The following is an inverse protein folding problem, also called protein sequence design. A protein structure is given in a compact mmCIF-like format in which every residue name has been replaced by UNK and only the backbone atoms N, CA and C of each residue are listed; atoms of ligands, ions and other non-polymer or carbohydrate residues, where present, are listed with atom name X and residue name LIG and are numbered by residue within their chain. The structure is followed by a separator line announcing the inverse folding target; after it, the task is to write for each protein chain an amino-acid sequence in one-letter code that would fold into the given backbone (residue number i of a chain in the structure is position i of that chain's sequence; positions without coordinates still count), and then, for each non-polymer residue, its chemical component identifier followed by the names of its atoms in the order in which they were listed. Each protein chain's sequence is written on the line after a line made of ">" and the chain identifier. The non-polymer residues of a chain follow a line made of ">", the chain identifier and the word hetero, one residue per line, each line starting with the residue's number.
data_IF_380636848095
#
_entry.id   IF_380636848095
#
_cell.length_a   1.000
_cell.length_b   1.000
_cell.length_c   1.000
_cell.angle_alpha   90.00
_cell.angle_beta   90.00
_cell.angle_gamma   90.00
#
_symmetry.space_group_name_H-M   'P 1'
#
loop_
_entity.id
_entity.type
_entity.pdbx_description
1 polymer ?
#
# COMPACT_ATOMS: atom_id res chain seq x y z
N UNK A 1 45.85 5.10 21.77
CA UNK A 1 44.57 6.07 21.18
C UNK A 1 43.42 4.39 20.72
N UNK A 2 42.63 4.38 21.38
CA UNK A 2 41.18 3.47 20.86
C UNK A 2 40.84 3.95 19.52
N UNK A 3 40.68 3.62 18.56
CA UNK A 3 40.03 3.97 17.16
C UNK A 3 38.83 3.29 17.53
N UNK A 4 37.91 4.68 17.67
CA UNK A 4 36.51 4.37 17.80
C UNK A 4 35.87 3.84 16.22
N UNK A 5 35.49 2.62 15.85
CA UNK A 5 35.24 2.44 14.92
C UNK A 5 33.82 2.27 14.82
N UNK A 6 33.43 3.28 14.03
CA UNK A 6 31.82 4.09 13.81
C UNK A 6 31.42 2.85 12.96
N UNK A 7 30.54 1.76 13.50
CA UNK A 7 29.85 1.07 12.53
C UNK A 7 28.89 2.16 11.92
N UNK A 8 29.59 1.94 10.48
CA UNK A 8 28.20 2.37 9.72
C UNK A 8 26.82 1.50 8.92
N UNK A 9 25.69 1.49 9.90
CA UNK A 9 24.53 1.24 9.45
C UNK A 9 24.35 1.07 8.20
N UNK A 10 24.45 -0.11 7.26
CA UNK A 10 24.17 -0.57 6.09
C UNK A 10 22.41 0.33 5.39
N UNK A 11 22.32 0.85 5.44
CA UNK A 11 21.18 2.17 4.07
C UNK A 11 20.74 0.76 3.79
N UNK A 12 19.57 0.18 3.21
CA UNK A 12 18.25 -0.59 2.69
C UNK A 12 17.77 1.18 1.46
N UNK A 13 18.09 0.52 0.47
CA UNK A 13 17.32 1.17 -0.80
C UNK A 13 15.87 0.79 -0.69
N UNK A 14 14.97 2.39 -0.39
CA UNK A 14 13.49 2.32 -0.57
C UNK A 14 13.22 1.41 -1.90
N UNK A 15 12.53 0.56 -1.79
CA UNK A 15 12.37 -0.20 -3.13
C UNK A 15 10.54 0.20 -3.60
N UNK A 16 9.88 0.53 -2.84
CA UNK A 16 8.36 0.84 -2.56
C UNK A 16 7.72 2.62 -2.12
N UNK A 17 7.54 3.06 -3.25
CA UNK A 17 7.45 4.83 -2.83
C UNK A 17 5.94 4.76 -3.83
N UNK A 18 4.94 4.70 -2.76
CA UNK A 18 3.36 4.68 -4.12
C UNK A 18 2.42 5.59 -3.13
N UNK A 19 1.46 5.22 -3.91
CA UNK A 19 -0.07 5.96 -3.56
C UNK A 19 -1.09 4.81 -3.31
N UNK A 20 -1.59 5.28 -2.49
CA UNK A 20 -3.26 4.91 -2.78
C UNK A 20 -3.87 6.16 -3.45
N UNK A 21 -5.09 5.60 -4.51
CA UNK A 21 -5.50 6.23 -5.34
C UNK A 21 -6.81 6.41 -5.44
N UNK A 22 -7.41 7.47 -5.05
CA UNK A 22 -8.93 7.38 -5.11
C UNK A 22 -9.32 7.97 -6.52
N UNK A 23 -10.69 7.71 -7.00
CA UNK A 23 -11.18 8.36 -7.73
C UNK A 23 -11.52 9.83 -8.09
N UNK A 24 -12.21 10.69 -9.17
CA UNK A 24 -12.59 11.95 -8.85
C UNK A 24 -13.51 11.96 -8.08
N UNK A 25 -14.28 10.57 -8.20
CA UNK A 25 -15.60 10.31 -7.08
C UNK A 25 -15.72 9.80 -6.01
N UNK A 26 -14.33 10.42 -5.15
CA UNK A 26 -13.96 10.04 -4.38
C UNK A 26 -14.11 8.38 -3.66
N UNK A 27 -12.82 7.71 -4.39
CA UNK A 27 -12.72 6.43 -4.33
C UNK A 27 -13.86 5.46 -4.62
N UNK A 28 -15.18 5.69 -5.71
CA UNK A 28 -15.82 4.89 -6.07
C UNK A 28 -15.32 4.40 -7.03
N UNK A 29 -14.57 5.00 -8.10
CA UNK A 29 -14.66 4.31 -9.26
C UNK A 29 -15.41 3.99 -10.19
N UNK A 30 -16.35 5.09 -9.92
CA UNK A 30 -18.21 4.49 -10.58
C UNK A 30 -17.78 4.43 -12.21
N UNK A 31 -17.35 5.68 -12.54
CA UNK A 31 -17.60 6.50 -14.28
C UNK A 31 -16.07 6.32 -14.95
N UNK A 32 -16.40 5.68 -15.93
CA UNK A 32 -15.00 5.69 -16.70
C UNK A 32 -14.53 6.80 -17.31
N UNK A 33 -12.76 6.81 -16.71
CA UNK A 33 -12.40 8.27 -17.36
C UNK A 33 -11.75 8.61 -18.53
N UNK A 34 -12.51 10.05 -18.56
CA UNK A 34 -11.73 10.51 -19.84
C UNK A 34 -10.21 10.64 -19.55
N UNK A 35 -9.21 10.07 -20.39
CA UNK A 35 -8.26 9.87 -19.95
C UNK A 35 -6.93 11.16 -20.56
N UNK A 36 -7.65 11.51 -20.92
CA UNK A 36 -6.97 13.10 -21.23
C UNK A 36 -6.91 14.10 -19.64
N UNK A 37 -8.33 14.20 -19.03
CA UNK A 37 -8.39 15.00 -17.95
C UNK A 37 -7.72 14.33 -16.75
N UNK A 38 -8.21 12.45 -17.39
CA UNK A 38 -7.10 11.85 -16.28
C UNK A 38 -5.80 12.09 -16.12
N UNK A 39 -5.13 12.32 -16.96
CA UNK A 39 -3.32 12.75 -17.03
C UNK A 39 -3.47 14.14 -16.64
N UNK A 40 -4.13 15.36 -16.97
CA UNK A 40 -4.43 16.75 -16.55
C UNK A 40 -4.40 16.28 -14.83
N UNK A 41 -5.20 15.67 -14.15
CA UNK A 41 -5.53 15.55 -13.13
C UNK A 41 -4.22 14.75 -11.79
N UNK A 42 -4.26 13.98 -12.40
CA UNK A 42 -3.25 12.88 -11.83
C UNK A 42 -1.77 12.91 -12.38
N UNK A 43 -0.97 13.94 -13.24
CA UNK A 43 0.11 13.77 -14.20
C UNK A 43 1.37 13.54 -13.68
N UNK A 44 0.90 14.51 -12.04
CA UNK A 44 2.21 14.36 -11.08
C UNK A 44 2.84 12.81 -10.84
N UNK A 45 1.64 11.81 -10.69
CA UNK A 45 1.79 10.66 -10.55
C UNK A 45 3.03 9.86 -11.43
N UNK A 46 3.12 10.10 -12.64
CA UNK A 46 4.18 9.99 -13.71
C UNK A 46 5.65 10.76 -14.20
N UNK A 47 5.11 11.95 -14.05
CA UNK A 47 6.52 13.01 -13.67
C UNK A 47 6.04 14.11 -12.68
N UNK A 48 7.52 13.55 -12.20
CA UNK A 48 8.06 14.23 -10.91
C UNK A 48 8.66 15.63 -10.95
N UNK A 49 7.97 16.28 -12.31
CA UNK A 49 7.74 18.07 -12.41
C UNK A 49 9.31 18.08 -12.10
N UNK A 50 10.50 18.16 -12.22
CA UNK A 50 12.08 18.58 -12.25
C UNK A 50 12.49 18.16 -13.74
N UNK A 51 11.90 17.91 -14.68
CA UNK A 51 12.52 17.97 -15.99
C UNK A 51 12.93 16.34 -16.81
N UNK A 52 12.91 15.51 -15.84
CA UNK A 52 13.59 14.20 -15.83
C UNK A 52 12.65 13.53 -16.37
N UNK A 53 11.31 13.45 -16.65
CA UNK A 53 10.04 12.59 -16.93
C UNK A 53 9.73 11.65 -17.01
N UNK A 54 10.79 11.55 -15.18
CA UNK A 54 10.53 10.23 -14.10
C UNK A 54 8.86 10.57 -13.39
N UNK A 55 8.61 9.44 -13.31
CA UNK A 55 7.31 9.29 -12.08
C UNK A 55 7.80 9.64 -10.36
N UNK A 56 6.56 10.22 -10.21
CA UNK A 56 6.91 10.67 -8.51
C UNK A 56 6.77 9.46 -7.74
N UNK A 57 5.90 8.53 -8.15
CA UNK A 57 5.91 7.20 -7.45
C UNK A 57 6.04 5.90 -8.48
N UNK A 58 6.48 4.47 -8.11
CA UNK A 58 7.26 3.01 -8.51
C UNK A 58 5.53 2.55 -8.52
N UNK A 59 4.82 2.77 -7.43
CA UNK A 59 3.63 2.24 -7.20
C UNK A 59 2.04 2.78 -7.62
N UNK A 60 0.95 2.64 -7.92
CA UNK A 60 -0.17 2.86 -6.87
C UNK A 60 -1.21 1.67 -7.09
N UNK A 61 -2.18 2.26 -5.67
CA UNK A 61 -3.01 0.87 -5.46
C UNK A 61 -4.44 1.40 -5.64
N UNK A 62 -5.66 0.96 -6.86
CA UNK A 62 -6.46 1.84 -6.79
C UNK A 62 -7.45 1.10 -5.91
N UNK A 63 -7.85 2.21 -4.71
CA UNK A 63 -8.98 1.94 -3.71
C UNK A 63 -10.36 2.99 -4.61
N UNK A 64 -11.74 1.52 -4.25
CA UNK A 64 -11.41 0.60 -3.72
C UNK A 64 -12.34 -0.35 -4.56
N UNK A 65 -12.17 -1.68 -4.51
CA UNK A 65 -12.95 -2.68 -4.93
C UNK A 65 -13.86 -2.99 -3.76
N UNK A 66 -15.08 -3.19 -3.97
CA UNK A 66 -16.02 -3.91 -2.81
C UNK A 66 -16.17 -5.36 -2.86
N UNK A 67 -15.40 -6.18 -1.71
CA UNK A 67 -15.48 -7.54 -1.77
C UNK A 67 -16.88 -8.10 -1.99
N UNK A 68 -18.22 -7.90 -1.81
CA UNK A 68 -19.08 -8.54 -2.02
C UNK A 68 -19.56 -8.56 -3.79
N UNK A 69 -19.43 -7.55 -4.00
CA UNK A 69 -19.89 -7.13 -5.26
C UNK A 69 -18.64 -8.15 -5.87
N UNK A 70 -17.37 -8.35 -5.79
CA UNK A 70 -16.28 -8.87 -6.57
C UNK A 70 -16.65 -10.41 -6.26
N UNK A 71 -17.18 -10.97 -5.23
CA UNK A 71 -17.43 -12.29 -4.60
C UNK A 71 -18.93 -12.66 -5.92
N UNK A 72 -19.74 -11.76 -5.65
CA UNK A 72 -21.28 -11.77 -6.78
C UNK A 72 -20.83 -11.46 -7.91
N UNK A 73 -19.56 -11.18 -8.43
CA UNK A 73 -19.64 -10.93 -9.98
C UNK A 73 -20.53 -9.78 -10.60
N UNK A 74 -20.77 -8.73 -9.31
CA UNK A 74 -22.26 -8.07 -9.92
C UNK A 74 -21.95 -7.11 -10.88
N UNK A 75 -23.00 -6.83 -11.72
CA UNK A 75 -22.90 -5.84 -12.86
C UNK A 75 -23.78 -4.86 -12.60
N UNK A 76 -23.35 -3.70 -12.76
CA UNK A 76 -24.20 -2.54 -12.61
C UNK A 76 -23.91 -1.46 -13.48
N UNK A 77 -24.50 -0.09 -13.19
CA UNK A 77 -23.60 1.03 -13.61
C UNK A 77 -22.53 1.58 -13.28
N UNK A 78 -21.92 1.19 -12.28
CA UNK A 78 -20.55 1.18 -11.36
C UNK A 78 -19.61 0.39 -11.59
N UNK A 79 -19.85 -0.76 -12.14
CA UNK A 79 -19.11 -1.96 -11.67
C UNK A 79 -19.36 -2.99 -12.88
N UNK A 80 -18.05 -3.67 -13.33
CA UNK A 80 -18.36 -4.73 -14.15
C UNK A 80 -17.90 -6.06 -13.66
N UNK A 81 -18.45 -6.86 -13.58
CA UNK A 81 -18.02 -8.02 -12.41
C UNK A 81 -17.06 -8.03 -11.70
N UNK A 82 -18.11 -7.04 -10.80
CA UNK A 82 -17.54 -6.78 -9.42
C UNK A 82 -16.34 -6.06 -9.11
N UNK A 83 -15.88 -5.09 -9.80
CA UNK A 83 -14.46 -4.36 -10.35
C UNK A 83 -15.26 -2.76 -10.61
N UNK A 84 -14.81 -1.83 -9.74
CA UNK A 84 -15.46 -0.58 -10.78
C UNK A 84 -15.13 -0.01 -12.31
N UNK A 85 -15.96 0.34 -13.02
CA UNK A 85 -15.63 0.16 -14.46
C UNK A 85 -14.53 1.44 -14.39
N UNK A 86 -14.33 2.04 -13.87
CA UNK A 86 -13.12 2.85 -14.18
C UNK A 86 -11.67 2.32 -13.62
N UNK A 87 -11.83 1.16 -13.00
CA UNK A 87 -10.62 0.45 -12.80
C UNK A 87 -10.09 -0.71 -13.89
N UNK A 88 -10.11 0.13 -15.26
CA UNK A 88 -9.65 -0.61 -16.16
C UNK A 88 -8.46 -0.85 -17.19
N UNK A 89 -8.07 -1.31 -18.42
CA UNK A 89 -7.28 -1.22 -18.89
C UNK A 89 -6.59 -0.12 -19.31
N UNK A 90 -7.52 0.72 -19.38
CA UNK A 90 -6.82 2.15 -19.86
C UNK A 90 -6.58 3.05 -18.88
N UNK A 91 -6.54 2.32 -17.40
CA UNK A 91 -6.26 3.02 -16.42
C UNK A 91 -4.77 2.68 -16.08
N UNK A 92 -4.93 1.10 -16.00
CA UNK A 92 -3.29 0.26 -15.56
C UNK A 92 -2.60 0.82 -16.81
N UNK A 93 -2.94 0.63 -18.32
CA UNK A 93 -1.88 0.85 -18.97
C UNK A 93 -1.27 2.76 -19.09
N UNK A 94 -2.18 3.22 -18.51
CA UNK A 94 -1.36 4.69 -18.40
C UNK A 94 -0.63 4.73 -17.20
N UNK A 95 -0.59 3.94 -16.17
CA UNK A 95 0.14 3.81 -15.36
C UNK A 95 1.53 3.56 -15.45
N UNK A 96 1.40 1.86 -16.25
CA UNK A 96 2.35 0.54 -16.74
C UNK A 96 3.44 1.34 -17.99
N UNK A 97 2.50 1.95 -18.79
CA UNK A 97 3.30 2.38 -19.93
C UNK A 97 4.27 3.56 -19.22
N UNK A 98 4.47 4.01 -18.37
CA UNK A 98 5.21 5.35 -16.95
C UNK A 98 6.03 4.61 -16.29
N UNK A 99 6.22 3.11 -16.31
CA UNK A 99 6.78 1.92 -15.58
C UNK A 99 6.52 2.16 -13.97
N UNK A 100 4.93 2.61 -13.98
CA UNK A 100 4.30 2.52 -12.23
C UNK A 100 3.94 1.13 -12.41
N UNK A 101 4.20 0.47 -11.14
CA UNK A 101 3.19 -0.67 -11.11
C UNK A 101 1.86 -0.32 -10.71
N UNK A 102 0.91 -0.98 -10.67
CA UNK A 102 -0.75 -0.81 -10.27
C UNK A 102 -1.02 -2.47 -9.80
N UNK A 103 -1.99 -1.77 -8.45
CA UNK A 103 -2.41 -2.84 -7.50
C UNK A 103 -3.99 -2.07 -7.41
N UNK A 104 -4.93 -3.52 -7.01
CA UNK A 104 -6.34 -3.02 -6.90
C UNK A 104 -6.65 -3.24 -5.19
N UNK A 105 -7.04 -2.02 -4.52
CA UNK A 105 -7.27 -2.31 -3.05
C UNK A 105 -8.42 -2.87 -3.12
N UNK A 106 -9.03 -4.01 -2.16
CA UNK A 106 -10.27 -4.60 -2.23
C UNK A 106 -10.66 -4.42 -0.23
N UNK A 107 -11.49 -3.67 -0.25
CA UNK A 107 -12.13 -2.87 1.05
C UNK A 107 -11.47 -1.42 1.25
N UNK A 108 -11.40 -1.73 2.50
CA UNK A 108 -11.09 -0.19 3.20
C UNK A 108 -12.16 -0.15 4.16
N UNK A 109 -12.37 0.93 5.16
CA UNK A 109 -13.34 1.25 6.16
C UNK A 109 -14.34 0.81 5.99
N UNK A 110 -14.98 1.44 4.95
CA UNK A 110 -16.51 1.45 4.73
C UNK A 110 -16.85 0.48 4.25
N UNK A 111 -16.16 -0.56 3.56
CA UNK A 111 -16.16 -1.89 3.57
C UNK A 111 -15.96 -3.05 4.29
N UNK A 112 -16.05 -2.72 5.67
CA UNK A 112 -15.55 -3.87 6.65
C UNK A 112 -17.00 -5.03 6.64
N UNK A 113 -17.97 -4.67 6.70
CA UNK A 113 -19.28 -5.40 6.58
C UNK A 113 -19.71 -6.15 5.35
N UNK A 114 -19.06 -5.65 4.31
CA UNK A 114 -19.13 -6.30 2.73
C UNK A 114 -18.14 -7.54 3.10
N UNK A 115 -16.50 -7.20 3.78
CA UNK A 115 -15.79 -8.52 3.57
C UNK A 115 -16.18 -9.43 4.72
N UNK A 116 -17.19 -9.05 5.52
CA UNK A 116 -17.90 -9.78 6.99
C UNK A 116 -18.04 -10.99 6.37
N UNK A 117 -19.67 -10.18 4.88
CA UNK A 117 -20.45 -10.99 4.67
C UNK A 117 -19.80 -11.84 3.00
N UNK A 118 -18.81 -11.48 2.31
CA UNK A 118 -17.96 -12.23 1.53
C UNK A 118 -16.73 -13.24 1.95
N UNK A 119 -16.29 -13.30 2.96
CA UNK A 119 -15.71 -14.33 4.02
C UNK A 119 -16.55 -15.50 4.58
N UNK A 120 -17.84 -14.62 5.18
CA UNK A 120 -18.81 -15.74 5.47
C UNK A 120 -19.38 -16.69 4.48
N UNK A 121 -20.12 -15.95 3.08
CA UNK A 121 -20.17 -16.70 2.29
C UNK A 121 -19.85 -17.87 1.37
N UNK A 122 -18.92 -17.15 0.80
CA UNK A 122 -17.49 -18.14 -0.07
C UNK A 122 -16.34 -17.62 -0.15
N UNK A 123 -15.21 -17.60 0.71
CA UNK A 123 -14.30 -17.23 0.95
C UNK A 123 -13.36 -17.64 -0.63
N UNK A 124 -13.25 -18.76 -0.46
CA UNK A 124 -12.47 -18.97 -1.26
C UNK A 124 -12.98 -18.91 -2.74
N UNK A 125 -14.10 -18.80 -3.42
CA UNK A 125 -14.77 -18.43 -4.44
C UNK A 125 -14.75 -16.55 -4.88
N UNK A 126 -14.16 -15.94 -3.33
CA UNK A 126 -13.93 -14.53 -3.30
C UNK A 126 -12.34 -14.11 -3.83
N UNK A 127 -11.48 -15.15 -3.00
CA UNK A 127 -9.70 -15.68 -3.43
C UNK A 127 -9.80 -15.69 -5.00
N UNK A 128 -10.57 -16.61 -5.77
CA UNK A 128 -10.57 -17.13 -6.97
C UNK A 128 -10.93 -16.16 -7.85
N UNK A 129 -11.86 -15.23 -7.98
CA UNK A 129 -12.21 -13.89 -7.83
C UNK A 129 -11.15 -12.55 -8.48
N UNK A 130 -10.72 -12.70 -6.84
CA UNK A 130 -9.54 -11.37 -7.12
C UNK A 130 -8.41 -12.21 -7.85
N UNK A 131 -7.64 -13.52 -7.89
CA UNK A 131 -6.78 -13.91 -8.64
C UNK A 131 -7.39 -13.71 -10.12
N UNK A 132 -8.53 -14.16 -10.59
CA UNK A 132 -8.95 -13.81 -12.36
C UNK A 132 -8.72 -12.14 -12.36
N UNK A 133 -9.10 -11.10 -11.41
CA UNK A 133 -9.54 -10.23 -12.42
C UNK A 133 -7.61 -9.58 -12.05
N UNK A 134 -7.01 -10.21 -11.23
CA UNK A 134 -5.48 -9.70 -11.10
C UNK A 134 -4.77 -10.25 -12.28
N UNK A 135 -4.88 -11.38 -13.10
CA UNK A 135 -4.77 -11.88 -14.07
C UNK A 135 -4.98 -10.91 -15.54
N UNK A 136 -6.48 -10.59 -15.39
CA UNK A 136 -7.33 -10.16 -16.44
C UNK A 136 -6.56 -9.21 -16.55
N UNK A 137 -6.19 -8.00 -15.82
CA UNK A 137 -5.64 -6.59 -15.77
C UNK A 137 -4.40 -6.66 -15.73
N UNK A 138 -3.82 -7.86 -15.02
CA UNK A 138 -2.00 -7.32 -15.17
C UNK A 138 -1.84 -6.81 -13.77
N UNK A 139 -2.46 -6.60 -12.56
CA UNK A 139 -2.29 -5.99 -11.71
C UNK A 139 -2.40 -6.80 -10.67
N UNK A 140 -1.56 -6.50 -9.39
CA UNK A 140 -1.46 -7.18 -8.54
C UNK A 140 -2.95 -6.81 -7.00
N UNK A 141 -3.00 -7.04 -5.85
CA UNK A 141 -4.26 -7.19 -4.89
C UNK A 141 -3.87 -6.89 -3.70
N UNK A 142 -4.27 -6.24 -2.99
CA UNK A 142 -4.21 -5.80 -1.71
C UNK A 142 -5.04 -5.85 -0.94
N UNK A 143 -5.22 -6.39 0.20
CA UNK A 143 -6.28 -7.06 1.35
C UNK A 143 -6.63 -6.07 2.27
N UNK A 144 -7.31 -4.76 2.00
CA UNK A 144 -7.92 -4.31 2.96
C UNK A 144 -8.93 -4.48 3.76
N UNK A 145 -8.79 -5.51 4.56
CA UNK A 145 -9.87 -5.83 5.52
C UNK A 145 -9.55 -5.07 6.88
N UNK A 146 -10.59 -4.07 7.32
CA UNK A 146 -10.81 -3.09 8.73
C UNK A 146 -11.71 -4.12 9.60
N UNK A 147 -11.67 -5.41 9.83
CA UNK A 147 -12.50 -6.08 11.21
C UNK A 147 -11.44 -6.02 12.19
N UNK A 148 -11.69 -4.92 13.43
CA UNK A 148 -10.99 -5.16 14.13
C UNK A 148 -11.40 -5.91 15.37
N UNK A 149 -12.49 -6.03 15.67
CA UNK A 149 -13.39 -6.46 16.37
C UNK A 149 -13.52 -7.86 16.55
N UNK A 150 -13.80 -8.48 16.07
CA UNK A 150 -13.96 -10.14 15.33
C UNK A 150 -13.38 -10.37 14.01
N UNK A 151 -12.37 -10.43 13.43
CA UNK A 151 -12.24 -10.77 12.37
C UNK A 151 -12.19 -12.14 11.48
N UNK A 152 -12.63 -12.44 10.46
CA UNK A 152 -12.88 -13.77 10.20
C UNK A 152 -11.31 -14.10 9.54
N UNK A 153 -10.73 -14.67 10.19
CA UNK A 153 -9.36 -14.93 9.72
C UNK A 153 -9.46 -16.21 8.80
N UNK A 154 -10.45 -17.69 9.55
CA UNK A 154 -10.35 -18.54 8.81
C UNK A 154 -11.00 -18.50 7.30
N UNK A 155 -11.84 -17.47 6.84
CA UNK A 155 -12.10 -17.09 6.08
C UNK A 155 -11.29 -16.70 4.74
N UNK A 156 -10.52 -15.00 6.04
CA UNK A 156 -9.22 -14.81 4.92
C UNK A 156 -8.32 -15.55 5.02
N UNK A 157 -7.94 -16.84 5.83
CA UNK A 157 -6.93 -17.91 5.21
C UNK A 157 -7.04 -18.29 4.03
N UNK A 158 -8.43 -18.58 4.04
CA UNK A 158 -9.19 -19.37 2.81
C UNK A 158 -9.30 -18.92 1.28
N UNK A 159 -9.42 -17.22 2.20
CA UNK A 159 -9.13 -16.41 0.50
C UNK A 159 -7.93 -16.39 -0.24
N UNK A 160 -6.44 -16.28 0.56
CA UNK A 160 -5.21 -15.98 0.52
C UNK A 160 -5.12 -17.68 -0.17
N UNK A 161 -5.74 -19.10 0.39
CA UNK A 161 -4.68 -20.10 -0.39
C UNK A 161 -5.64 -20.17 -1.62
N UNK A 162 -6.90 -19.48 -2.08
CA UNK A 162 -7.41 -19.80 -3.16
C UNK A 162 -6.53 -18.80 -4.25
N UNK A 163 -6.41 -17.22 -4.40
CA UNK A 163 -5.68 -16.42 -4.57
C UNK A 163 -4.18 -17.00 -4.73
N UNK A 164 -3.19 -18.05 -3.85
CA UNK A 164 -2.55 -18.48 -4.61
C UNK A 164 -2.01 -19.82 -4.81
N UNK A 165 -4.02 -20.23 -4.52
CA UNK A 165 -4.09 -21.41 -6.20
C UNK A 165 -3.63 -21.48 -7.66
N UNK A 166 -4.17 -19.98 -7.42
CA UNK A 166 -4.06 -19.64 -9.09
C UNK A 166 -2.77 -18.84 -9.42
N UNK A 167 -2.46 -18.09 -8.72
CA UNK A 167 -1.23 -16.95 -9.05
C UNK A 167 0.11 -17.22 -7.58
N UNK A 168 1.09 -18.56 -8.06
CA UNK A 168 1.70 -18.49 -6.92
C UNK A 168 2.79 -17.26 -6.54
N UNK A 169 3.49 -17.40 -5.42
CA UNK A 169 4.54 -16.26 -4.90
C UNK A 169 4.81 -16.18 -6.55
N UNK A 170 5.75 -14.60 -6.61
CA UNK A 170 6.71 -14.49 -7.55
C UNK A 170 7.92 -13.69 -6.82
N UNK A 171 8.97 -13.80 -5.84
CA UNK A 171 9.97 -12.98 -5.55
C UNK A 171 10.87 -11.97 -6.36
N UNK A 172 10.39 -12.98 -7.93
CA UNK A 172 10.85 -11.60 -8.96
C UNK A 172 10.39 -10.46 -9.39
N UNK A 173 9.03 -10.63 -9.19
CA UNK A 173 7.89 -9.24 -9.15
C UNK A 173 7.76 -9.52 -10.50
N UNK A 174 8.15 -10.15 -11.30
CA UNK A 174 8.24 -10.15 -12.80
C UNK A 174 6.59 -10.50 -13.09
N UNK A 175 5.95 -10.82 -12.31
CA UNK A 175 4.38 -11.34 -12.73
C UNK A 175 3.93 -10.47 -11.37
N UNK A 176 3.08 -9.61 -12.36
CA UNK A 176 2.58 -8.19 -11.58
C UNK A 176 1.45 -8.82 -10.74
N UNK A 177 0.63 -10.07 -10.88
CA UNK A 177 -0.47 -10.70 -10.46
C UNK A 177 0.12 -11.43 -8.98
N UNK A 178 1.45 -11.67 -9.26
CA UNK A 178 1.66 -12.52 -8.11
C UNK A 178 1.82 -11.56 -6.80
N UNK A 179 1.44 -10.11 -7.19
CA UNK A 179 2.28 -9.07 -5.65
C UNK A 179 0.55 -9.21 -5.04
N UNK A 180 0.66 -9.69 -3.61
CA UNK A 180 -0.45 -9.87 -2.81
C UNK A 180 -0.07 -8.86 -1.74
N UNK A 181 -0.62 -8.30 -1.37
CA UNK A 181 -0.33 -7.12 0.57
C UNK A 181 -1.39 -7.00 1.16
N UNK A 182 -0.75 -6.44 1.85
CA UNK A 182 -2.58 -6.34 2.87
C UNK A 182 -2.23 -4.94 3.59
N UNK A 183 -2.76 -4.20 3.83
CA UNK A 183 -3.17 -2.95 4.50
C UNK A 183 -3.43 -3.61 6.54
N UNK A 184 -2.47 -2.85 7.02
CA UNK A 184 -2.78 -3.25 8.66
C UNK A 184 -2.69 -2.13 9.52
N UNK A 185 -3.15 -2.16 10.42
CA UNK A 185 -3.37 -0.82 11.25
C UNK A 185 -1.79 -0.07 11.35
N UNK A 186 -1.72 1.23 11.50
CA UNK A 186 -1.00 2.16 11.84
C UNK A 186 0.33 1.84 13.03
N UNK A 187 0.13 1.09 13.92
CA UNK A 187 0.64 -0.20 14.59
C UNK A 187 -0.07 -1.04 15.23
N UNK A 188 0.27 -2.18 16.13
CA UNK A 188 -0.53 -3.03 16.48
C UNK A 188 -1.40 -2.47 17.20
N UNK A 189 -2.08 -1.32 17.70
CA UNK A 189 -3.48 -1.71 18.35
C UNK A 189 -4.34 -1.49 17.84
N UNK A 190 -4.79 -1.34 16.00
CA UNK A 190 -5.65 -1.39 15.58
C UNK A 190 -5.86 -2.58 14.69
N UNK A 191 -6.81 -3.31 14.03
CA UNK A 191 -6.26 -4.76 13.72
C UNK A 191 -5.63 -5.66 14.04
N UNK A 192 -5.53 -5.85 15.37
CA UNK A 192 -4.55 -6.22 16.25
C UNK A 192 -4.33 -7.95 15.73
N UNK A 193 -5.79 -8.74 15.45
CA UNK A 193 -6.01 -10.02 15.23
C UNK A 193 -5.31 -10.18 13.94
N UNK A 194 -5.58 -9.35 12.89
CA UNK A 194 -5.23 -9.48 11.80
C UNK A 194 -4.08 -9.46 11.49
N UNK A 195 -3.44 -8.18 12.37
CA UNK A 195 -1.61 -8.12 11.93
C UNK A 195 -0.99 -9.09 13.09
N UNK A 196 -1.55 -9.54 13.96
CA UNK A 196 -1.20 -11.09 14.37
C UNK A 196 -1.22 -12.38 13.36
N UNK A 197 -2.09 -12.78 12.83
CA UNK A 197 -2.04 -13.57 11.69
C UNK A 197 -1.72 -13.50 10.04
N UNK A 198 -1.32 -12.30 10.29
CA UNK A 198 -0.56 -11.87 8.96
C UNK A 198 1.01 -12.02 9.07
N UNK A 199 1.29 -11.61 10.43
CA UNK A 199 2.69 -11.81 10.59
C UNK A 199 3.27 -12.89 11.16
N UNK A 200 1.98 -13.46 11.56
CA UNK A 200 2.84 -15.46 12.06
C UNK A 200 2.53 -16.17 11.06
N UNK A 201 1.84 -16.08 9.59
CA UNK A 201 1.44 -17.01 8.95
C UNK A 201 1.57 -16.51 7.58
N UNK A 202 2.14 -15.16 7.01
CA UNK A 202 1.94 -15.22 5.81
C UNK A 202 2.80 -13.99 5.08
N UNK A 203 3.48 -13.15 6.06
CA UNK A 203 4.65 -12.43 5.97
C UNK A 203 6.36 -12.50 6.69
N UNK A 204 5.99 -13.84 6.75
CA UNK A 204 7.53 -14.67 7.36
C UNK A 204 8.82 -14.47 5.92
N UNK A 205 10.07 -14.54 6.31
CA UNK A 205 10.82 -14.55 5.05
C UNK A 205 11.23 -15.65 4.70
N UNK A 206 10.79 -16.88 5.69
CA UNK A 206 11.45 -18.62 5.38
C UNK A 206 10.03 -18.98 4.20
N UNK A 207 9.25 -18.52 4.30
CA UNK A 207 7.59 -19.52 3.35
C UNK A 207 6.73 -17.75 3.32
N UNK A 208 7.24 -16.87 2.77
CA UNK A 208 6.21 -15.60 2.17
C UNK A 208 4.93 -16.40 1.34
N UNK A 209 3.73 -16.01 2.10
CA UNK A 209 2.68 -16.17 1.51
C UNK A 209 1.94 -14.49 0.72
N UNK A 210 2.52 -13.56 1.41
CA UNK A 210 1.93 -12.34 0.83
C UNK A 210 3.67 -11.46 0.72
N UNK A 211 3.71 -10.51 0.01
CA UNK A 211 4.61 -9.74 -0.23
C UNK A 211 5.03 -8.69 0.49
N UNK A 212 3.88 -8.31 1.01
CA UNK A 212 4.62 -7.04 2.56
C UNK A 212 3.39 -6.25 2.73
N UNK A 213 3.31 -5.83 4.23
CA UNK A 213 2.55 -5.34 4.66
C UNK A 213 2.65 -3.74 4.62
N UNK A 214 1.11 -2.96 4.22
CA UNK A 214 1.21 -1.60 4.72
C UNK A 214 1.13 -1.38 6.02
N UNK A 215 2.09 -0.39 6.84
CA UNK A 215 1.42 0.03 7.80
C UNK A 215 0.33 1.51 7.69
N UNK A 216 -1.09 1.12 7.70
CA UNK A 216 -2.04 1.95 7.08
C UNK A 216 -1.74 3.56 7.69
N UNK A 217 -1.78 4.84 7.35
CA UNK A 217 -2.09 6.00 7.90
C UNK A 217 -2.65 6.16 9.51
N UNK A 218 -2.34 6.33 10.36
CA UNK A 218 -3.29 6.83 11.99
C UNK A 218 -4.44 7.27 11.31
N UNK A 219 -5.28 7.67 12.16
CA UNK A 219 -6.51 8.30 12.40
C UNK A 219 -6.15 10.21 12.08
N UNK A 220 -5.16 10.32 12.09
CA UNK A 220 -4.23 12.23 11.72
C UNK A 220 -3.06 11.55 11.30
N UNK A 221 -2.68 12.27 9.96
CA UNK A 221 -1.01 12.76 10.05
C UNK A 221 -0.43 13.07 11.46
N UNK A 222 1.00 12.01 11.77
CA UNK A 222 1.84 12.27 13.25
C UNK A 222 2.36 13.58 13.02
N UNK A 223 2.81 14.05 14.22
CA UNK A 223 3.09 15.99 14.68
C UNK A 223 4.88 15.35 14.19
N UNK A 224 5.20 14.76 14.27
CA UNK A 224 6.85 14.50 14.65
C UNK A 224 7.30 12.96 13.94
N UNK A 225 8.47 13.20 13.28
CA UNK A 225 9.35 12.04 12.74
C UNK A 225 9.00 10.56 14.03
N UNK A 226 9.23 11.43 14.95
CA UNK A 226 9.25 10.07 16.36
C UNK A 226 8.09 9.56 16.43
N UNK A 227 6.84 10.46 16.06
CA UNK A 227 5.38 9.64 16.72
C UNK A 227 4.67 8.61 14.99
N UNK A 228 5.49 9.03 13.84
CA UNK A 228 5.17 8.35 12.84
C UNK A 228 6.07 7.11 12.96
N UNK A 229 7.39 7.05 13.55
CA UNK A 229 8.26 5.97 13.79
C UNK A 229 8.07 4.88 14.93
N UNK A 230 7.78 5.64 15.92
CA UNK A 230 6.74 5.08 16.46
C UNK A 230 5.46 3.80 16.58
N UNK A 231 4.85 4.24 15.38
CA UNK A 231 3.59 3.55 15.02
C UNK A 231 4.41 2.22 13.97
N UNK A 232 5.04 2.73 13.44
CA UNK A 232 5.85 1.72 12.26
C UNK A 232 6.51 0.34 13.32
N UNK A 233 7.07 0.84 14.33
CA UNK A 233 8.13 0.55 15.57
C UNK A 233 7.46 -0.33 16.33
N UNK A 234 5.84 -0.32 16.49
CA UNK A 234 5.41 -1.40 16.90
C UNK A 234 4.95 -2.69 16.07
N UNK A 235 5.58 -2.25 14.70
CA UNK A 235 5.17 -3.84 13.56
C UNK A 235 6.97 -4.33 14.17
N UNK A 236 7.79 -3.68 13.83
CA UNK A 236 8.88 -4.21 13.54
C UNK A 236 9.39 -4.93 15.25
N UNK A 237 8.72 -4.61 16.31
CA UNK A 237 8.96 -5.01 17.38
C UNK A 237 7.66 -5.83 18.12
N UNK A 238 6.62 -6.28 17.06
CA UNK A 238 5.13 -7.07 17.83
C UNK A 238 5.33 -6.48 19.28
N UNK A 239 3.97 -7.20 19.94
CA UNK A 239 3.69 -6.60 20.84
C UNK A 239 3.31 -7.67 21.83
N UNK A 240 4.41 -8.46 22.28
CA UNK A 240 4.49 -9.51 23.65
C UNK A 240 3.93 -9.64 24.82
N UNK A 241 3.54 -8.23 24.81
CA UNK A 241 2.45 -7.73 25.94
C UNK A 241 0.93 -8.17 26.04
N UNK A 242 0.74 -8.50 24.22
CA UNK A 242 -0.90 -8.92 24.29
C UNK A 242 -1.13 -10.28 24.40
N UNK A 243 -2.63 -10.63 24.64
CA UNK A 243 -2.69 -11.79 24.73
C UNK A 243 -3.59 -11.79 23.69
N UNK A 244 -3.31 -13.46 22.78
CA UNK A 244 -2.04 -13.70 22.23
C UNK A 244 -1.36 -12.45 21.90
N UNK A 245 -0.06 -12.56 21.64
CA UNK A 245 1.09 -11.72 21.55
C UNK A 245 0.98 -11.49 19.97
N UNK A 246 1.43 -10.59 19.25
CA UNK A 246 1.73 -9.77 17.70
C UNK A 246 3.27 -10.00 18.04
N UNK A 247 3.86 -11.54 16.78
CA UNK A 247 5.28 -11.14 16.84
C UNK A 247 5.93 -9.98 16.48
N UNK A 248 6.81 -9.87 16.04
CA UNK A 248 7.80 -9.17 15.00
C UNK A 248 7.79 -9.41 13.33
N UNK A 249 7.47 -7.96 13.08
CA UNK A 249 7.64 -8.11 11.31
C UNK A 249 8.79 -7.60 11.02
N UNK A 250 9.32 -8.21 10.11
CA UNK A 250 10.66 -7.91 9.34
C UNK A 250 10.58 -7.07 8.57
N UNK A 251 11.78 -5.56 8.82
CA UNK A 251 11.56 -4.34 8.39
C UNK A 251 11.41 -4.80 7.12
N UNK A 252 12.22 -5.75 5.60
CA UNK A 252 12.31 -5.83 4.37
C UNK A 252 10.31 -5.96 4.61
N UNK A 253 9.36 -6.31 5.25
CA UNK A 253 7.65 -6.76 4.77
C UNK A 253 7.13 -5.79 5.24
N UNK A 254 7.61 -4.44 5.48
CA UNK A 254 6.63 -3.28 5.64
C UNK A 254 7.37 -2.35 5.09
N UNK A 255 5.94 -1.48 4.48
CA UNK A 255 6.59 0.03 4.40
C UNK A 255 5.48 0.92 5.07
N UNK A 256 6.34 2.14 5.61
CA UNK A 256 5.27 3.02 6.26
C UNK A 256 4.42 3.95 5.84
N UNK A 257 3.42 4.61 6.56
CA UNK A 257 2.48 5.77 5.80
C UNK A 257 1.97 6.99 5.98
N UNK A 258 1.78 7.51 4.89
CA UNK A 258 2.01 9.32 5.21
C UNK A 258 0.78 9.75 4.61
N UNK A 259 -0.31 10.75 5.10
CA UNK A 259 -0.86 11.28 4.79
C UNK A 259 -0.41 12.72 3.80
N UNK A 260 -0.78 12.72 2.21
CA UNK A 260 -0.48 13.74 1.46
C UNK A 260 -1.71 15.03 1.58
N UNK A 261 -2.86 14.49 1.82
CA UNK A 261 -3.78 15.79 2.42
C UNK A 261 -4.16 15.19 3.83
N UNK A 262 -4.14 16.79 4.54
CA UNK A 262 -5.06 16.67 6.06
C UNK A 262 -5.95 17.69 5.81
N UNK A 263 -6.92 17.13 5.50
CA UNK A 263 -8.50 18.06 5.50
C UNK A 263 -7.96 19.14 4.79
N UNK A 264 -8.65 20.72 4.12
CA UNK A 264 -8.68 21.13 3.56
C UNK A 264 -7.33 21.55 2.92
N UNK A 265 -6.24 21.19 3.22
CA UNK A 265 -4.64 21.82 2.77
C UNK A 265 -4.27 20.09 1.96
N UNK A 266 -3.06 20.49 1.42
CA UNK A 266 -2.32 19.51 0.74
C UNK A 266 -1.44 19.21 1.82
N UNK A 267 -0.64 18.12 2.49
CA UNK A 267 0.27 18.23 3.47
C UNK A 267 1.42 17.96 2.74
N UNK A 268 2.88 18.73 3.62
CA UNK A 268 4.33 18.68 4.16
C UNK A 268 4.25 17.78 2.69
N UNK A 269 3.60 16.49 2.84
CA UNK A 269 4.08 15.09 2.07
C UNK A 269 3.66 15.19 0.43
N UNK A 270 2.88 16.47 0.29
CA UNK A 270 2.43 16.36 -1.09
C UNK A 270 3.33 17.80 -1.69
N UNK A 271 3.51 19.08 -0.77
CA UNK A 271 3.61 20.17 -1.68
C UNK A 271 5.45 20.76 -1.05
N UNK A 272 5.63 19.96 -0.13
CA UNK A 272 7.10 20.99 0.53
C UNK A 272 7.86 19.48 1.42
N UNK A 273 8.52 18.66 0.36
CA UNK A 273 9.45 17.96 0.84
C UNK A 273 10.27 18.10 1.90
N UNK A 274 10.78 19.25 2.25
CA UNK A 274 11.88 19.64 2.84
C UNK A 274 11.14 19.53 4.87
N UNK A 275 10.10 20.02 4.68
CA UNK A 275 9.13 20.70 6.07
C UNK A 275 8.14 18.76 6.36
N UNK A 276 8.60 18.04 5.24
CA UNK A 276 7.34 16.98 5.60
C UNK A 276 8.01 15.47 6.30
N UNK A 277 7.30 14.87 7.01
CA UNK A 277 7.35 13.52 7.44
C UNK A 277 8.65 12.40 6.80
N UNK A 278 8.13 12.67 5.68
CA UNK A 278 8.82 11.62 4.54
C UNK A 278 10.22 12.34 4.98
N UNK A 279 10.89 13.58 4.85
CA UNK A 279 12.30 13.44 4.39
C UNK A 279 12.71 12.97 5.99
N UNK A 280 11.91 13.54 6.90
CA UNK A 280 12.52 13.78 8.47
C UNK A 280 12.47 12.22 8.87
N UNK A 281 11.72 10.64 8.91
CA UNK A 281 12.12 9.25 8.82
C UNK A 281 12.39 8.57 7.67
N UNK A 282 12.90 9.31 6.68
CA UNK A 282 14.00 8.53 5.68
C UNK A 282 14.62 7.85 6.05
N UNK A 283 15.63 8.28 7.19
CA UNK A 283 16.52 7.69 7.65
C UNK A 283 16.23 6.25 8.37
N UNK A 284 15.13 6.83 9.43
CA UNK A 284 14.34 5.29 10.08
C UNK A 284 14.26 4.36 9.12
N UNK A 285 13.57 4.67 7.79
CA UNK A 285 13.02 3.98 6.85
C UNK A 285 13.99 3.16 6.02
N UNK A 286 15.15 3.56 5.87
CA UNK A 286 16.23 3.32 5.68
C UNK A 286 17.02 2.31 6.32
N UNK A 287 17.07 2.19 7.88
CA UNK A 287 18.08 2.07 8.56
C UNK A 287 17.49 1.43 9.06
N UNK A 288 16.17 1.13 10.25
CA UNK A 288 15.54 0.07 11.11
C UNK A 288 16.06 -1.34 11.25
N UNK A 289 16.49 -1.61 12.14
CA UNK A 289 17.36 -3.05 12.30
C UNK A 289 16.05 -3.90 12.82
N UNK A 290 16.16 -5.15 12.01
CA UNK A 290 15.05 -6.27 12.38
C UNK A 290 15.53 -6.46 14.07
N UNK A 291 14.14 -6.54 14.57
CA UNK A 291 13.75 -6.93 16.34
C UNK A 291 13.52 -8.59 16.25
N UNK A 292 13.76 -9.44 15.81
CA UNK A 292 13.25 -11.30 15.93
C UNK A 292 12.78 -11.44 14.78
N UNK A 293 12.33 -10.54 13.93
CA UNK A 293 12.21 -11.58 12.59
C UNK A 293 13.19 -10.49 11.30
N UNK A 294 13.42 -11.40 10.60
CA UNK A 294 13.94 -10.58 9.26
C UNK A 294 15.49 -10.54 9.63
N UNK A 295 16.47 -10.31 8.52
CA UNK A 295 18.21 -10.12 8.73
C UNK A 295 18.37 -9.02 8.00
N UNK A 296 17.80 -8.16 7.02
CA UNK A 296 18.33 -6.85 6.71
C UNK A 296 17.24 -6.02 7.07
N UNK A 297 18.48 -4.62 7.79
CA UNK A 297 17.69 -3.26 7.70
C UNK A 297 17.04 -2.78 6.85
N UNK A 298 16.52 -1.73 7.73
CA UNK A 298 15.72 -0.91 6.36
C UNK A 298 13.98 -1.42 6.13
N UNK A 299 12.84 -0.55 6.10
CA UNK A 299 11.75 -1.16 5.79
C UNK A 299 11.78 -0.64 3.95
N UNK A 300 10.79 -1.80 3.54
CA UNK A 300 10.59 -1.47 1.90
C UNK A 300 10.18 -0.15 1.30
N UNK A 301 10.09 0.98 2.30
CA UNK A 301 10.18 2.26 1.55
C UNK A 301 8.58 2.75 2.50
N UNK A 302 7.77 3.83 1.46
CA UNK A 302 6.63 4.67 1.65
C UNK A 302 5.57 4.56 0.95
N UNK A 303 4.45 4.61 1.72
CA UNK A 303 3.11 4.68 0.77
C UNK A 303 2.15 5.99 1.21
N UNK A 304 1.79 6.77 0.50
CA UNK A 304 0.99 7.81 0.54
C UNK A 304 -1.13 7.71 0.66
N UNK A 305 -1.43 8.17 1.52
CA UNK A 305 -2.82 8.67 1.63
C UNK A 305 -3.51 9.80 1.03
N UNK A 306 -3.97 10.01 0.20
CA UNK A 306 -4.35 9.27 -0.94
C UNK A 306 -3.82 10.65 -2.05
N UNK A 307 -3.87 9.86 -3.15
CA UNK A 307 -3.65 10.51 -4.71
C UNK A 307 -5.40 10.89 -5.22
N UNK A 308 -5.46 11.98 -5.87
CA UNK A 308 -6.54 12.31 -6.43
C UNK A 308 -7.71 12.65 -5.35
N UNK A 309 -8.90 12.26 -5.18
CA UNK A 309 -10.09 12.64 -4.29
C UNK A 309 -10.46 12.19 -3.26
N UNK A 310 -9.83 12.03 -1.97
CA UNK A 310 -10.02 11.07 -0.78
C UNK A 310 -11.44 11.43 -0.54
N UNK A 311 -12.03 12.76 -0.45
CA UNK A 311 -13.32 12.82 0.12
C UNK A 311 -13.96 13.80 -0.24
N UNK A 312 -14.97 14.15 0.18
CA UNK A 312 -15.60 15.45 0.08
C UNK A 312 -15.60 16.64 1.24
N UNK A 313 -15.02 16.39 1.84
CA UNK A 313 -13.98 16.96 3.12
C UNK A 313 -12.69 17.37 3.53
N UNK A 314 -12.01 17.21 2.19
CA UNK A 314 -10.38 17.20 1.63
C UNK A 314 -10.16 17.79 0.70
N UNK A 315 -9.12 18.79 -0.19
CA UNK A 315 -8.77 18.66 -1.56
C UNK A 315 -8.35 17.43 -1.80
N UNK A 316 -8.61 18.07 -2.85
CA UNK A 316 -7.78 16.67 -4.16
C UNK A 316 -6.14 17.39 -4.61
N UNK A 317 -5.58 16.08 -5.02
CA UNK A 317 -4.13 16.27 -5.07
C UNK A 317 -3.91 16.29 -6.92
N UNK A 318 -4.98 17.29 -7.66
CA UNK A 318 -5.14 17.43 -9.05
C UNK A 318 -4.68 19.18 -8.85
N UNK A 319 -4.47 19.80 -9.88
CA UNK A 319 -3.83 21.01 -9.98
C UNK A 319 -4.96 22.32 -9.84
N UNK A 320 -4.77 23.25 -8.25
CA UNK A 320 -3.38 23.52 -8.21
C UNK A 320 -2.27 22.90 -7.01
N UNK A 321 -2.69 21.72 -6.20
CA UNK A 321 -2.82 20.66 -5.12
C UNK A 321 -2.08 19.89 -5.62
N UNK A 322 -1.23 19.72 -6.86
CA UNK A 322 -0.21 18.51 -7.28
C UNK A 322 0.85 18.63 -6.22
N UNK A 323 1.73 16.84 -6.11
CA UNK A 323 2.56 16.44 -5.17
C UNK A 323 3.99 16.39 -5.77
N UNK A 324 3.76 17.22 -6.56
CA UNK A 324 5.29 17.09 -7.42
C UNK A 324 6.78 17.62 -6.41
N UNK A 325 6.17 18.96 -5.46
CA UNK A 325 6.99 19.77 -4.93
C UNK A 325 7.75 19.10 -3.13
N UNK A 326 6.50 18.16 -3.33
CA UNK A 326 6.44 16.89 -2.20
C UNK A 326 6.73 15.19 -2.26
N UNK A 327 6.31 14.29 -3.00
CA UNK A 327 6.44 13.37 -3.09
C UNK A 327 7.30 13.10 -4.80
N UNK A 328 7.47 14.00 -5.17
CA UNK A 328 8.24 13.98 -6.71
C UNK A 328 9.99 14.22 -6.08
N UNK A 329 10.00 15.23 -5.04
CA UNK A 329 11.51 15.57 -4.95
C UNK A 329 11.81 14.99 -4.20
N UNK A 330 11.17 13.98 -2.91
CA UNK A 330 11.03 12.76 -2.56
C UNK A 330 11.11 11.87 -2.98
N UNK A 331 11.44 11.35 -3.88
CA UNK A 331 11.33 10.18 -5.40
C UNK A 331 12.64 10.52 -6.11
N UNK A 332 13.18 11.63 -6.13
CA UNK A 332 14.59 12.55 -6.93
C UNK A 332 15.21 11.92 -5.49
N UNK A 333 15.16 12.30 -4.15
CA UNK A 333 16.03 12.41 -3.19
C UNK A 333 16.88 11.26 -2.23
N UNK A 334 15.50 9.89 -2.58
CA UNK A 334 15.81 8.84 -2.36
C UNK A 334 16.01 7.59 -3.27
N UNK A 335 16.11 8.48 -4.84
CA UNK A 335 16.74 7.73 -5.81
C UNK A 335 15.50 6.70 -6.06
N UNK A 336 14.51 6.56 -6.23
CA UNK A 336 13.43 5.39 -6.43
C UNK A 336 13.34 5.14 -7.55
N UNK A 337 13.65 3.71 -7.16
CA UNK A 337 13.90 2.49 -8.43
C UNK A 337 12.63 2.45 -9.69
N UNK A 338 13.00 2.81 -10.73
CA UNK A 338 11.71 2.67 -11.83
C UNK A 338 12.02 1.94 -13.10
N UNK A 339 11.12 0.76 -13.44
CA UNK A 339 10.00 0.26 -12.41
C UNK A 339 10.61 -0.04 -11.54
N UNK A 340 9.18 -0.35 -9.98
CA UNK A 340 9.71 -1.40 -9.24
C UNK A 340 10.55 -2.16 -9.06
N UNK A 341 11.23 -2.85 -8.35
CA UNK A 341 12.42 -3.84 -8.72
C UNK A 341 12.14 -5.15 -7.90
N UNK A 342 12.95 -6.19 -8.25
CA UNK A 342 12.38 -7.42 -7.41
C UNK A 342 12.27 -6.90 -5.57
N UNK A 343 11.33 -6.99 -4.98
CA UNK A 343 11.62 -6.82 -3.30
C UNK A 343 12.74 -7.35 -3.13
N UNK A 344 13.30 -7.01 -1.61
CA UNK A 344 14.26 -7.67 -0.67
C UNK A 344 13.51 -8.58 -0.55
N UNK A 345 14.07 -10.15 -0.42
CA UNK A 345 13.23 -10.98 0.38
C UNK A 345 14.04 -11.85 1.61
N UNK A 346 15.01 -10.83 2.13
CA UNK A 346 15.24 -11.13 3.84
C UNK A 346 15.97 -9.96 4.04
#
# INVERSE_FOLDING_TARGET
>A
MAVLLLSVVSQAQMQIYGAWHCGNDFCTWASVRNMTDFDTKNHWLIDRGDGSGLPSVNLVILSFVQPLKLLNKTNDSGDVNGVPVAMNSSVVSYFTSHNVRVMLSIGGITYTSFWDQALSSNPTQLGLNAAAVAKSLGVGIEIDYENTSSPNLTGLQSFVSAYRSQIPYDPTGANPAARLTIDLGAGDRYLTDISRYATANWLSDSSPVLDYANAMVPNKQPTSASSAEANWQEHITGKANYAPPVPPLAPNRLTGSLYIVTGQNPAPECNNFSASLENSTGNYVETVPPNGAGTTNGMLGLMFWAAECQGTHSVCTTPPNTCEAGVGVGAKTYSIPLPMPALRQN
#
